data_IF_777887439570
#
_entry.id   IF_777887439570
#
_cell.length_a   1.000
_cell.length_b   1.000
_cell.length_c   1.000
_cell.angle_alpha   90.00
_cell.angle_beta   90.00
_cell.angle_gamma   90.00
#
_symmetry.space_group_name_H-M   'P 1'
#
loop_
_entity.id
_entity.type
_entity.pdbx_description
1 polymer ?
#
# COMPACT_ATOMS: atom_id res chain seq x y z
N UNK A 1 -58.09 -1.69 24.42
CA UNK A 1 -56.82 -1.80 23.87
C UNK A 1 -56.23 -1.22 22.79
N UNK A 2 -55.29 -0.64 23.18
CA UNK A 2 -54.36 0.26 22.30
C UNK A 2 -53.44 -0.49 21.44
N UNK A 3 -53.04 -0.27 20.13
CA UNK A 3 -52.25 -0.98 19.67
C UNK A 3 -50.66 -0.34 19.37
N UNK A 4 -49.41 -1.30 20.08
CA UNK A 4 -48.32 -0.65 19.78
C UNK A 4 -47.83 -0.76 18.07
N UNK A 5 -47.82 0.50 17.47
CA UNK A 5 -47.35 0.98 16.75
C UNK A 5 -46.04 2.05 16.70
N UNK A 6 -44.84 1.63 17.77
CA UNK A 6 -43.89 2.69 17.81
C UNK A 6 -42.70 1.72 17.22
N UNK A 7 -43.05 2.83 16.02
CA UNK A 7 -41.68 2.97 15.26
C UNK A 7 -40.18 3.29 16.00
N UNK A 8 -39.28 2.62 15.77
CA UNK A 8 -37.82 2.65 16.57
C UNK A 8 -37.59 3.86 17.25
N UNK A 9 -37.76 4.73 18.05
CA UNK A 9 -37.61 6.05 18.80
C UNK A 9 -36.50 6.60 18.81
N UNK A 10 -35.94 7.54 18.06
CA UNK A 10 -34.23 7.69 17.92
C UNK A 10 -33.67 8.05 19.36
N UNK A 11 -32.92 7.10 19.83
CA UNK A 11 -32.10 7.19 20.86
C UNK A 11 -31.10 8.54 21.37
N UNK A 12 -30.53 8.69 22.51
CA UNK A 12 -30.12 9.90 23.27
C UNK A 12 -29.01 10.43 22.01
N UNK A 13 -28.79 11.54 21.81
CA UNK A 13 -27.56 12.02 21.19
C UNK A 13 -26.37 11.76 21.57
N UNK A 14 -25.49 11.34 20.89
CA UNK A 14 -24.27 11.30 20.99
C UNK A 14 -23.22 12.19 22.13
N UNK A 15 -22.61 12.20 23.27
CA UNK A 15 -21.98 13.34 23.86
C UNK A 15 -20.83 14.18 22.61
N UNK A 16 -20.71 15.91 23.04
CA UNK A 16 -19.95 16.30 22.25
C UNK A 16 -19.06 15.92 22.63
N UNK A 17 -17.81 15.36 21.13
CA UNK A 17 -16.80 15.66 21.34
C UNK A 17 -16.84 13.62 21.87
N UNK A 18 -17.65 12.85 21.80
CA UNK A 18 -17.27 11.47 21.76
C UNK A 18 -18.34 10.63 20.75
N UNK A 19 -17.38 10.10 19.87
CA UNK A 19 -17.90 9.51 18.56
C UNK A 19 -18.93 8.28 19.47
N UNK A 20 -19.95 7.83 19.05
CA UNK A 20 -20.92 6.72 19.15
C UNK A 20 -20.14 5.05 18.76
N UNK A 21 -19.14 5.72 18.11
CA UNK A 21 -18.48 3.82 17.95
C UNK A 21 -16.66 4.75 18.19
N UNK A 22 -15.85 4.62 19.40
CA UNK A 22 -14.76 5.28 20.00
C UNK A 22 -13.43 4.36 18.93
N UNK A 23 -13.66 2.89 18.55
CA UNK A 23 -13.16 1.89 17.76
C UNK A 23 -13.22 1.97 16.27
N UNK A 24 -14.20 3.35 15.84
CA UNK A 24 -14.38 3.86 14.28
C UNK A 24 -14.46 1.82 13.79
N UNK A 25 -15.28 2.35 12.15
CA UNK A 25 -15.43 1.00 11.50
C UNK A 25 -14.24 0.06 11.45
N UNK A 26 -14.71 -1.54 11.86
CA UNK A 26 -13.34 -2.24 12.04
C UNK A 26 -12.74 -2.27 10.27
N UNK A 27 -11.28 -2.69 11.06
CA UNK A 27 -10.08 -2.40 9.66
C UNK A 27 -10.68 -3.73 8.74
N UNK A 28 -10.77 -3.07 7.35
CA UNK A 28 -11.08 -4.01 6.24
C UNK A 28 -12.26 -4.57 6.01
N UNK A 29 -13.44 -3.76 6.78
CA UNK A 29 -14.67 -3.60 6.24
C UNK A 29 -15.70 -2.70 5.42
N UNK A 30 -15.80 -3.54 4.04
CA UNK A 30 -16.51 -2.37 2.84
C UNK A 30 -17.75 -1.74 3.19
N UNK A 31 -18.15 -0.70 2.53
CA UNK A 31 -19.27 0.11 3.25
C UNK A 31 -20.34 -0.79 2.31
N UNK A 32 -21.70 -0.67 2.37
CA UNK A 32 -22.75 -1.49 1.68
C UNK A 32 -22.46 -0.95 0.02
N UNK A 33 -22.43 0.28 -0.05
CA UNK A 33 -22.13 0.51 -1.49
C UNK A 33 -21.22 0.02 -2.12
N UNK A 34 -20.02 -0.39 -1.70
CA UNK A 34 -19.37 -0.94 -2.47
C UNK A 34 -19.00 -2.25 -2.68
N UNK A 35 -19.81 -3.08 -1.60
CA UNK A 35 -20.39 -4.18 -1.81
C UNK A 35 -21.27 -4.69 -2.89
N UNK A 36 -22.28 -3.77 -3.02
CA UNK A 36 -23.17 -3.57 -4.57
C UNK A 36 -22.60 -3.06 -5.37
N UNK A 37 -21.86 -2.52 -5.43
CA UNK A 37 -21.30 -1.87 -6.91
C UNK A 37 -20.07 -3.12 -7.35
N UNK A 38 -19.64 -3.48 -6.71
CA UNK A 38 -18.76 -4.71 -6.67
C UNK A 38 -19.38 -5.98 -7.44
N UNK A 39 -21.00 -6.41 -6.74
CA UNK A 39 -21.47 -7.33 -7.53
C UNK A 39 -22.08 -7.02 -8.59
N UNK A 40 -22.45 -5.28 -8.89
CA UNK A 40 -22.89 -4.94 -10.51
C UNK A 40 -21.64 -5.24 -11.40
N UNK A 41 -20.46 -4.78 -10.95
CA UNK A 41 -19.53 -4.98 -12.38
C UNK A 41 -18.83 -6.33 -11.92
N UNK A 42 -19.57 -7.29 -11.37
CA UNK A 42 -18.78 -8.87 -11.76
C UNK A 42 -19.50 -9.24 -13.09
N UNK A 43 -18.59 -9.85 -13.56
CA UNK A 43 -19.04 -9.80 -15.07
C UNK A 43 -19.23 -8.92 -16.13
N UNK A 44 -19.16 -7.79 -15.95
CA UNK A 44 -19.04 -6.61 -16.64
C UNK A 44 -18.06 -6.19 -17.87
N UNK A 45 -16.84 -6.62 -16.84
CA UNK A 45 -15.83 -6.51 -17.69
C UNK A 45 -15.75 -6.26 -19.17
N UNK A 46 -16.34 -7.31 -19.88
CA UNK A 46 -16.40 -7.56 -21.33
C UNK A 46 -17.20 -5.95 -21.74
N UNK A 47 -18.26 -6.17 -21.50
CA UNK A 47 -19.35 -5.42 -22.05
C UNK A 47 -18.94 -3.80 -22.32
N UNK A 48 -18.72 -3.67 -20.51
CA UNK A 48 -17.88 -2.07 -20.71
C UNK A 48 -17.19 -1.88 -21.40
N UNK A 49 -16.20 -2.69 -21.64
CA UNK A 49 -15.16 -2.46 -23.00
C UNK A 49 -15.21 -2.52 -24.25
N UNK A 50 -15.72 -3.13 -24.37
CA UNK A 50 -16.80 -3.01 -25.91
C UNK A 50 -17.42 -1.66 -25.78
N UNK A 51 -18.42 -1.41 -24.35
CA UNK A 51 -18.83 -0.36 -25.06
C UNK A 51 -17.65 1.29 -25.05
N UNK A 52 -16.86 1.64 -24.41
CA UNK A 52 -15.91 2.38 -23.79
C UNK A 52 -14.90 2.84 -25.57
N UNK A 53 -14.84 1.16 -26.05
CA UNK A 53 -14.42 1.47 -27.55
C UNK A 53 -15.17 2.03 -28.61
N UNK A 54 -16.45 1.15 -28.61
CA UNK A 54 -17.36 2.25 -29.32
C UNK A 54 -17.51 3.95 -29.29
N UNK A 55 -17.43 4.50 -28.16
CA UNK A 55 -17.53 5.93 -27.46
C UNK A 55 -16.32 6.45 -28.00
N UNK A 56 -15.28 5.78 -27.77
CA UNK A 56 -13.85 6.48 -27.85
C UNK A 56 -13.83 6.47 -29.69
N UNK A 57 -14.37 5.40 -30.67
CA UNK A 57 -14.73 5.37 -32.23
C UNK A 57 -15.64 6.63 -32.62
N UNK A 58 -16.77 6.98 -31.53
CA UNK A 58 -18.08 7.67 -32.02
C UNK A 58 -17.25 9.08 -31.60
N UNK A 59 -16.19 9.26 -31.23
CA UNK A 59 -15.20 10.58 -30.75
C UNK A 59 -15.07 10.96 -29.26
N UNK A 60 -15.93 10.10 -28.76
CA UNK A 60 -15.56 10.72 -27.07
C UNK A 60 -14.45 10.69 -26.52
N UNK A 61 -13.94 12.00 -26.23
CA UNK A 61 -12.04 12.10 -26.12
C UNK A 61 -11.59 11.47 -24.36
N UNK A 62 -12.77 11.55 -23.59
CA UNK A 62 -12.34 10.40 -22.25
C UNK A 62 -12.14 9.20 -22.60
N UNK A 63 -12.67 8.72 -23.35
CA UNK A 63 -13.33 6.96 -23.70
C UNK A 63 -11.82 6.86 -24.93
N UNK A 64 -11.47 7.83 -25.68
CA UNK A 64 -10.00 7.91 -26.38
C UNK A 64 -8.76 7.81 -25.62
N UNK A 65 -9.00 9.19 -24.24
CA UNK A 65 -7.89 8.84 -23.43
C UNK A 65 -7.55 7.51 -22.97
N UNK A 66 -8.87 6.60 -22.23
CA UNK A 66 -8.77 5.64 -21.77
C UNK A 66 -8.33 4.43 -22.54
N UNK A 67 -9.22 4.84 -23.79
CA UNK A 67 -8.33 3.38 -24.92
C UNK A 67 -6.65 3.56 -25.21
N UNK A 68 -6.58 5.04 -24.93
CA UNK A 68 -4.34 5.08 -25.38
C UNK A 68 -4.05 4.87 -24.11
N UNK A 69 -4.58 4.91 -23.03
CA UNK A 69 -3.73 4.44 -22.26
C UNK A 69 -3.60 3.13 -21.71
N UNK A 70 -4.34 2.61 -22.31
CA UNK A 70 -4.17 1.18 -21.83
C UNK A 70 -3.33 0.48 -23.11
N UNK A 71 -3.45 1.37 -24.33
CA UNK A 71 -2.38 0.54 -25.91
C UNK A 71 -1.12 0.86 -25.66
N UNK A 72 -1.06 2.22 -25.18
CA UNK A 72 0.53 2.89 -25.18
C UNK A 72 0.31 3.29 -23.70
N UNK A 73 0.49 2.05 -22.64
CA UNK A 73 0.51 2.65 -21.51
C UNK A 73 1.69 3.57 -20.74
N UNK A 74 1.46 4.72 -20.69
CA UNK A 74 3.11 5.76 -20.16
C UNK A 74 3.99 4.80 -19.37
N UNK A 75 5.13 4.88 -19.95
CA UNK A 75 6.43 3.94 -19.43
C UNK A 75 6.22 4.61 -18.03
N UNK A 76 5.66 3.91 -16.79
CA UNK A 76 6.33 4.47 -15.50
C UNK A 76 7.56 3.86 -15.48
N UNK A 77 8.43 4.36 -15.07
CA UNK A 77 9.87 4.16 -14.65
C UNK A 77 9.95 2.90 -14.27
N UNK A 78 9.52 1.75 -14.76
CA UNK A 78 9.86 -0.07 -13.70
C UNK A 78 11.14 0.10 -14.11
N UNK A 79 11.81 0.43 -12.83
CA UNK A 79 13.17 -0.37 -12.80
C UNK A 79 13.31 -1.45 -13.62
N UNK A 80 13.80 -2.03 -14.91
CA UNK A 80 14.33 -3.44 -15.12
C UNK A 80 14.62 -4.30 -13.84
N UNK A 81 14.11 -5.32 -13.92
CA UNK A 81 14.14 -5.76 -12.66
C UNK A 81 15.90 -6.50 -12.70
N UNK A 82 16.65 -5.71 -11.97
CA UNK A 82 17.94 -5.82 -11.84
C UNK A 82 18.84 -7.00 -10.94
N UNK A 83 19.79 -7.44 -10.99
CA UNK A 83 20.45 -8.37 -10.97
C UNK A 83 21.81 -7.92 -9.88
N UNK A 84 21.37 -7.52 -8.70
CA UNK A 84 22.74 -7.28 -8.09
C UNK A 84 23.00 -8.04 -6.88
N UNK A 85 24.09 -8.83 -7.61
CA UNK A 85 24.95 -9.70 -6.58
C UNK A 85 25.22 -9.04 -5.08
N UNK A 86 24.47 -9.71 -3.93
CA UNK A 86 25.25 -9.25 -2.59
C UNK A 86 25.98 -10.17 -2.19
N UNK A 87 27.38 -9.77 -1.75
CA UNK A 87 28.27 -10.32 -1.06
C UNK A 87 27.77 -10.85 0.40
N UNK A 88 28.34 -11.91 0.60
CA UNK A 88 28.15 -12.23 2.03
C UNK A 88 29.07 -11.76 2.59
N UNK A 89 28.35 -10.72 3.18
CA UNK A 89 28.86 -9.66 4.58
C UNK A 89 27.83 -9.54 5.81
N UNK A 90 28.33 -9.56 6.75
CA UNK A 90 27.98 -9.09 8.20
C UNK A 90 27.59 -7.56 8.50
N UNK A 91 28.56 -6.47 7.33
CA UNK A 91 28.95 -5.19 7.96
C UNK A 91 27.95 -4.57 6.92
N UNK A 92 27.00 -4.25 7.11
CA UNK A 92 25.57 -3.05 6.94
C UNK A 92 26.66 -2.06 6.03
N UNK A 93 27.43 -1.85 5.93
CA UNK A 93 28.38 -0.51 5.72
C UNK A 93 29.11 -1.45 3.93
N UNK A 94 29.21 -2.24 4.00
CA UNK A 94 29.71 -3.26 2.89
C UNK A 94 29.00 -3.16 1.90
N UNK A 95 27.26 -3.53 2.37
CA UNK A 95 25.72 -3.94 1.99
C UNK A 95 25.42 -2.71 1.20
N UNK A 96 25.73 -1.43 1.46
CA UNK A 96 25.75 -0.05 0.88
C UNK A 96 26.03 0.55 0.20
N UNK A 97 27.60 0.05 0.01
CA UNK A 97 28.90 0.40 -0.43
C UNK A 97 28.37 -0.50 -2.11
N UNK A 98 28.33 -1.56 -1.91
CA UNK A 98 27.86 -2.68 -3.08
C UNK A 98 26.81 -2.11 -3.81
N UNK A 99 25.99 -1.22 -3.24
CA UNK A 99 24.80 -0.86 -4.25
C UNK A 99 25.42 1.00 -4.61
N UNK A 100 25.84 1.45 -3.92
CA UNK A 100 26.88 2.62 -4.57
C UNK A 100 27.64 2.48 -5.89
N UNK A 101 28.34 1.22 -6.00
CA UNK A 101 29.51 0.65 -6.87
C UNK A 101 28.42 -0.07 -7.83
N UNK A 102 27.65 -0.81 -7.66
CA UNK A 102 26.41 -1.32 -8.71
C UNK A 102 25.80 0.02 -9.36
N UNK A 103 26.00 0.93 -8.85
CA UNK A 103 25.16 2.39 -9.54
C UNK A 103 26.23 3.20 -10.36
N UNK A 104 27.86 3.36 -10.09
CA UNK A 104 28.78 3.61 -10.80
C UNK A 104 28.96 2.73 -11.77
N UNK A 105 28.95 1.32 -11.87
CA UNK A 105 29.15 0.51 -12.57
C UNK A 105 27.84 0.38 -14.00
N UNK A 106 26.73 1.47 -13.98
CA UNK A 106 25.82 1.80 -14.39
C UNK A 106 24.84 0.18 -14.29
N UNK A 107 25.21 -0.66 -13.16
CA UNK A 107 24.41 -1.78 -13.26
C UNK A 107 22.93 -1.46 -12.70
N UNK A 108 23.35 -0.69 -12.11
CA UNK A 108 22.08 -0.34 -11.00
C UNK A 108 21.34 1.69 -11.33
N UNK A 109 20.20 2.00 -11.21
CA UNK A 109 19.80 3.40 -11.56
C UNK A 109 20.14 4.28 -9.89
N UNK A 110 21.20 5.60 -10.28
CA UNK A 110 21.09 5.98 -9.02
C UNK A 110 20.07 6.27 -7.70
N UNK A 111 19.11 6.57 -8.58
CA UNK A 111 17.32 6.35 -7.83
C UNK A 111 17.37 4.91 -7.10
N UNK A 112 17.84 4.15 -7.40
CA UNK A 112 17.54 2.66 -6.98
C UNK A 112 18.43 2.12 -5.95
N UNK A 113 19.96 2.56 -5.95
CA UNK A 113 21.24 2.56 -5.36
C UNK A 113 20.53 3.28 -4.21
N UNK A 114 20.10 5.06 -3.96
CA UNK A 114 19.72 5.71 -3.05
C UNK A 114 18.90 4.79 -2.12
N UNK A 115 17.89 4.34 -3.01
CA UNK A 115 16.41 3.54 -2.19
C UNK A 115 17.11 2.45 -1.48
N UNK A 116 18.10 1.74 -1.64
CA UNK A 116 18.61 0.35 -0.96
C UNK A 116 19.23 0.70 -0.13
N UNK A 117 20.55 1.95 -0.06
CA UNK A 117 21.22 2.06 1.02
C UNK A 117 20.12 2.82 2.14
N UNK A 118 19.29 3.67 1.73
CA UNK A 118 18.29 3.63 2.65
C UNK A 118 17.40 2.56 3.48
N UNK A 119 17.29 1.60 3.07
CA UNK A 119 16.85 0.62 3.19
C UNK A 119 17.70 -0.22 4.29
N UNK A 120 18.93 -0.11 3.99
CA UNK A 120 20.16 -0.89 4.47
C UNK A 120 19.89 0.45 5.58
N UNK A 121 20.35 1.37 6.05
CA UNK A 121 20.49 1.84 7.22
C UNK A 121 18.98 1.71 8.07
N UNK A 122 17.83 1.93 7.82
CA UNK A 122 16.93 1.34 8.17
C UNK A 122 16.74 -0.08 9.11
N UNK A 123 17.27 -1.23 8.25
CA UNK A 123 17.93 -2.22 9.23
C UNK A 123 18.55 -2.32 10.03
N UNK A 124 19.75 -1.11 9.86
CA UNK A 124 20.69 -1.11 10.95
C UNK A 124 19.80 -1.02 12.33
N UNK A 125 19.37 0.28 12.14
CA UNK A 125 18.05 0.73 13.03
C UNK A 125 17.86 -0.26 14.05
N UNK A 126 16.32 -0.88 13.08
CA UNK A 126 16.39 -2.51 13.89
C UNK A 126 17.18 -3.32 14.57
N UNK A 127 18.14 -3.42 13.96
CA UNK A 127 18.96 -4.76 14.37
C UNK A 127 19.52 -3.85 15.60
N UNK A 128 19.86 -2.54 15.79
CA UNK A 128 20.38 -1.67 16.98
C UNK A 128 19.57 -1.73 18.05
N UNK A 129 17.87 -1.59 17.46
CA UNK A 129 17.18 -1.73 18.61
C UNK A 129 16.49 -2.95 19.14
N UNK A 130 17.47 -4.54 18.75
CA UNK A 130 16.62 -5.68 19.01
C UNK A 130 18.25 -6.06 20.14
N UNK A 131 19.07 -5.57 19.75
CA UNK A 131 20.51 -5.70 20.32
C UNK A 131 20.16 -4.91 22.11
N UNK A 132 19.83 -3.86 21.61
CA UNK A 132 19.68 -2.80 23.32
C UNK A 132 18.69 -3.92 23.79
N UNK A 133 17.47 -4.40 23.64
CA UNK A 133 16.39 -5.46 23.74
C UNK A 133 17.41 -6.58 24.67
N UNK A 134 18.34 -7.15 23.70
CA UNK A 134 18.84 -8.19 24.57
C UNK A 134 20.16 -7.77 25.23
N UNK A 135 20.33 -6.75 25.37
CA UNK A 135 21.43 -6.38 26.87
C UNK A 135 20.79 -6.12 27.39
N UNK A 136 19.35 -5.11 27.51
CA UNK A 136 18.46 -5.15 28.84
C UNK A 136 17.92 -6.27 29.43
N UNK A 137 17.11 -7.02 28.74
CA UNK A 137 16.96 -8.30 29.47
C UNK A 137 17.93 -9.39 30.00
N UNK A 138 19.28 -9.40 29.60
CA UNK A 138 20.02 -9.94 30.61
C UNK A 138 20.45 -8.92 31.73
N UNK A 139 20.65 -7.62 31.39
CA UNK A 139 20.69 -7.03 32.72
C UNK A 139 20.10 -7.07 33.96
N UNK A 140 18.75 -7.25 33.49
CA UNK A 140 17.13 -7.49 34.27
C UNK A 140 17.15 -8.96 34.71
N UNK A 141 17.91 -10.14 34.40
CA UNK A 141 17.70 -11.62 34.89
C UNK A 141 18.62 -11.48 35.53
N UNK A 142 20.48 -10.93 35.50
CA UNK A 142 21.24 -10.57 36.13
C UNK A 142 20.76 -10.20 37.77
N UNK A 143 19.93 -9.61 37.64
CA UNK A 143 19.16 -8.86 38.93
C UNK A 143 18.43 -9.37 39.87
N UNK A 144 17.76 -10.65 39.72
CA UNK A 144 17.18 -11.24 40.50
C UNK A 144 18.12 -12.62 40.88
#
# INVERSE_FOLDING_TARGET
>A
MAENSAGKQRGKPFKPGQSGNPAGKPPGVKNRATVLAQALFDGEAESLTRKIIELAKAGDMQALKVCIDRLCPPIKAQSAPIQVEIPVTDSMSDLANTFIKAAADGRLSPDVAAQMVSAVGTLARVVEIDELKERLTLQRNMSI
#
